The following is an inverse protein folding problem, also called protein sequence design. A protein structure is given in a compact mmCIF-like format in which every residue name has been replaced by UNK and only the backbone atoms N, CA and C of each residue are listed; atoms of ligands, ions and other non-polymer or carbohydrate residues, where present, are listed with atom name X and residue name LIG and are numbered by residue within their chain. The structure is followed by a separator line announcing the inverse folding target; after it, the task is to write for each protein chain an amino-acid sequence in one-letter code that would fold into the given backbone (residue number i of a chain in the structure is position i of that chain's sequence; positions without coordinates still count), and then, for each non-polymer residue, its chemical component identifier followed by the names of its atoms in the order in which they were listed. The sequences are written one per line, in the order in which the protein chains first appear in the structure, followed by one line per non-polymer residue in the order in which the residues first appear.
data_IF_426460253482
#
_entry.id   IF_426460253482
#
_cell.length_a   1.000
_cell.length_b   1.000
_cell.length_c   1.000
_cell.angle_alpha   90.00
_cell.angle_beta   90.00
_cell.angle_gamma   90.00
#
_symmetry.space_group_name_H-M   'P 1'
#
loop_
_entity.id
_entity.type
_entity.pdbx_description
1 polymer ?
#
# COMPACT_ATOMS: atom_id res chain seq x y z
N UNK A 1 -0.95 -7.69 16.22
CA UNK A 1 -0.12 -7.33 15.04
C UNK A 1 -0.95 -6.54 14.02
N UNK A 2 -0.59 -5.72 13.43
CA UNK A 2 -1.47 -4.96 12.07
C UNK A 2 -0.63 -5.57 10.59
N UNK A 3 -1.72 -6.17 9.90
CA UNK A 3 -0.45 -6.91 8.50
C UNK A 3 -0.81 -5.71 7.63
N UNK A 4 0.37 -4.95 7.01
CA UNK A 4 0.54 -4.12 5.86
C UNK A 4 0.40 -5.17 4.48
N UNK A 5 -1.10 -4.34 3.80
CA UNK A 5 -1.71 -5.14 2.87
C UNK A 5 -0.51 -4.71 1.80
N UNK A 6 -0.40 -3.84 1.50
CA UNK A 6 0.86 -2.61 0.55
C UNK A 6 1.68 -3.11 0.51
N UNK A 7 2.64 -3.22 0.27
CA UNK A 7 4.39 -2.74 0.28
C UNK A 7 4.75 -1.40 0.56
N UNK A 8 4.15 -0.79 1.81
CA UNK A 8 4.16 0.58 2.05
C UNK A 8 4.31 1.00 3.48
N UNK A 9 4.70 2.22 3.96
CA UNK A 9 5.03 2.63 4.92
C UNK A 9 3.13 2.14 5.62
N UNK A 10 3.44 2.36 6.87
CA UNK A 10 2.00 1.81 7.99
C UNK A 10 0.49 3.67 7.54
N UNK A 11 1.46 4.50 7.71
CA UNK A 11 0.50 5.97 7.39
C UNK A 11 -0.21 6.04 6.25
N UNK A 12 0.37 5.27 4.85
CA UNK A 12 -0.49 5.48 3.59
C UNK A 12 -1.29 4.08 3.29
N UNK A 13 -1.44 3.50 4.06
CA UNK A 13 -1.76 2.12 3.39
C UNK A 13 -3.39 2.22 3.22
N UNK A 14 -4.37 3.29 3.94
CA UNK A 14 -5.61 3.30 3.56
C UNK A 14 -5.99 4.85 2.32
N UNK A 15 -4.59 5.45 2.48
CA UNK A 15 -5.01 6.30 1.00
C UNK A 15 -4.39 5.45 -0.27
N UNK A 16 -3.48 4.51 -0.05
CA UNK A 16 -3.47 3.54 -1.04
C UNK A 16 -4.73 2.63 -1.37
N UNK A 17 -5.24 2.10 -0.91
CA UNK A 17 -6.45 2.00 -0.81
C UNK A 17 -7.57 2.93 -1.22
N UNK A 18 -7.40 4.04 -1.25
CA UNK A 18 -8.43 4.76 -1.47
C UNK A 18 -8.08 4.98 -2.91
N UNK A 19 -6.84 5.24 -3.17
CA UNK A 19 -5.94 5.36 -4.15
C UNK A 19 -6.47 4.16 -5.74
N UNK A 20 -6.87 3.30 -4.65
CA UNK A 20 -7.18 2.09 -5.80
C UNK A 20 -8.27 1.65 -6.24
N UNK A 21 -9.69 2.61 -5.38
CA UNK A 21 -10.70 2.91 -5.85
C UNK A 21 -11.19 3.83 -6.46
N UNK A 22 -10.43 5.16 -6.13
CA UNK A 22 -10.28 6.16 -7.57
C UNK A 22 -9.78 5.72 -8.69
N UNK A 23 -8.69 5.02 -8.79
CA UNK A 23 -8.47 3.97 -10.32
C UNK A 23 -9.62 3.81 -10.87
N UNK A 24 -10.16 2.67 -10.34
CA UNK A 24 -11.60 2.12 -10.52
C UNK A 24 -12.52 2.78 -11.20
N UNK A 25 -12.77 4.06 -10.77
CA UNK A 25 -13.96 5.25 -10.68
C UNK A 25 -13.21 5.97 -12.31
N UNK A 26 -12.01 5.95 -12.27
CA UNK A 26 -11.81 6.27 -13.62
C UNK A 26 -11.65 5.49 -14.90
N UNK A 27 -11.32 4.56 -14.17
CA UNK A 27 -11.61 3.22 -15.74
C UNK A 27 -12.84 3.40 -15.86
N UNK A 28 -13.49 3.01 -15.25
CA UNK A 28 -15.12 3.39 -15.49
C UNK A 28 -15.80 4.16 -16.02
N UNK A 29 -15.31 5.61 -16.11
CA UNK A 29 -15.26 6.62 -16.55
C UNK A 29 -14.81 6.26 -18.52
N UNK A 30 -13.52 5.68 -18.21
CA UNK A 30 -12.75 5.73 -19.53
C UNK A 30 -11.73 6.54 -19.90
N UNK A 31 -11.45 7.24 -18.27
CA UNK A 31 -10.47 8.01 -17.58
C UNK A 31 -9.29 7.18 -16.99
N UNK A 32 -7.80 8.03 -17.11
CA UNK A 32 -6.50 7.84 -16.37
C UNK A 32 -6.32 8.64 -15.41
N UNK A 33 -4.84 8.06 -14.82
CA UNK A 33 -4.39 8.60 -13.80
C UNK A 33 -3.86 10.54 -14.80
N UNK A 34 -3.84 10.02 -16.05
CA UNK A 34 -3.26 11.57 -16.48
C UNK A 34 -4.21 12.73 -16.93
N UNK A 35 -5.77 12.18 -16.73
CA UNK A 35 -6.74 13.19 -16.51
C UNK A 35 -6.98 13.95 -15.26
N UNK A 36 -5.83 13.35 -14.48
CA UNK A 36 -6.44 14.02 -12.83
C UNK A 36 -5.04 15.36 -12.91
N UNK A 37 -6.03 16.74 -12.67
CA UNK A 37 -5.51 17.78 -12.15
C UNK A 37 -4.68 18.04 -11.34
N UNK A 38 -5.69 17.88 -9.97
CA UNK A 38 -5.11 17.87 -8.49
C UNK A 38 -6.10 16.93 -7.58
N UNK A 39 -5.18 16.98 -6.60
CA UNK A 39 -6.01 15.46 -5.69
C UNK A 39 -5.51 16.29 -3.95
N UNK A 40 -6.11 16.41 -3.31
CA UNK A 40 -6.61 16.47 -1.76
C UNK A 40 -6.48 15.23 -0.85
N UNK A 41 -5.46 15.28 -0.08
CA UNK A 41 -5.47 13.84 0.63
C UNK A 41 -5.48 14.51 1.85
N UNK A 42 -6.76 14.19 2.53
CA UNK A 42 -7.20 14.49 4.03
C UNK A 42 -6.56 13.34 4.96
N UNK A 43 -6.10 13.55 5.92
CA UNK A 43 -4.95 12.71 6.65
C UNK A 43 -5.23 13.29 8.07
N UNK A 44 -4.50 12.51 9.00
CA UNK A 44 -3.96 12.62 10.79
C UNK A 44 -2.58 13.00 10.36
N UNK A 45 -2.39 13.97 11.85
CA UNK A 45 -1.53 14.71 11.83
C UNK A 45 0.03 13.89 11.79
N UNK A 46 0.01 12.63 12.52
CA UNK A 46 0.90 11.68 12.06
C UNK A 46 1.79 11.42 10.70
N UNK A 47 0.88 11.59 9.42
CA UNK A 47 1.20 10.84 8.30
C UNK A 47 1.37 12.49 7.56
N UNK A 48 1.41 13.81 7.93
CA UNK A 48 1.69 14.77 7.54
C UNK A 48 2.64 14.77 8.26
N UNK A 49 3.65 14.99 9.82
CA UNK A 49 5.04 15.09 9.95
C UNK A 49 6.18 14.10 9.39
N UNK A 50 5.28 12.87 9.39
CA UNK A 50 5.90 11.77 8.93
C UNK A 50 6.12 11.54 6.95
N UNK A 51 5.28 11.16 6.18
CA UNK A 51 5.72 11.15 4.99
C UNK A 51 4.60 11.94 3.99
N UNK A 52 4.87 13.08 4.26
CA UNK A 52 4.23 14.24 3.62
C UNK A 52 5.46 14.82 3.51
N UNK A 53 5.93 14.42 1.76
CA UNK A 53 7.15 15.12 1.51
C UNK A 53 6.96 15.06 -0.36
N UNK A 54 5.65 16.17 -0.68
CA UNK A 54 4.98 16.56 -1.84
C UNK A 54 5.95 17.24 -2.93
N UNK A 55 7.07 17.81 -2.26
CA UNK A 55 8.08 18.84 -3.46
C UNK A 55 9.51 18.09 -2.87
N UNK A 56 9.62 17.26 -2.07
CA UNK A 56 10.49 17.06 -1.49
C UNK A 56 10.99 15.91 -2.90
N UNK A 57 12.91 16.29 -2.77
CA UNK A 57 13.66 15.05 -4.23
C UNK A 57 13.09 13.76 -3.36
N UNK A 58 12.99 12.51 -4.61
CA UNK A 58 12.43 11.36 -4.39
C UNK A 58 14.06 10.55 -5.16
N UNK A 59 15.18 10.60 -4.34
CA UNK A 59 17.11 10.14 -4.80
C UNK A 59 16.44 8.56 -4.76
N UNK A 60 16.39 8.25 -3.90
CA UNK A 60 16.57 6.46 -3.25
C UNK A 60 15.11 6.15 -3.20
N UNK A 61 15.62 4.73 -2.48
CA UNK A 61 14.30 3.77 -2.10
C UNK A 61 14.05 4.14 -1.25
N UNK A 62 14.45 4.62 -0.12
CA UNK A 62 13.58 5.37 1.55
C UNK A 62 13.06 6.90 1.37
N UNK A 63 13.12 7.41 0.61
CA UNK A 63 12.95 8.98 0.33
C UNK A 63 11.37 8.19 -0.75
N UNK A 64 11.08 6.83 -1.76
CA UNK A 64 9.92 6.86 -2.56
C UNK A 64 8.87 6.39 -1.21
N UNK A 65 9.59 5.20 0.05
CA UNK A 65 8.52 4.36 0.22
C UNK A 65 8.34 5.32 1.98
N UNK A 66 9.10 6.28 2.47
CA UNK A 66 8.41 7.21 3.46
C UNK A 66 7.50 8.46 2.53
N UNK A 67 7.30 8.87 1.10
CA UNK A 67 6.23 9.74 0.43
C UNK A 67 5.14 9.05 0.15
N UNK A 68 3.93 9.72 0.71
CA UNK A 68 2.43 9.01 0.33
C UNK A 68 1.57 9.87 -0.89
N UNK A 69 2.34 10.71 -1.31
CA UNK A 69 2.53 11.99 -2.56
C UNK A 69 2.84 10.45 -3.44
N UNK A 70 3.88 9.61 -3.67
CA UNK A 70 4.34 8.88 -4.51
C UNK A 70 4.03 7.74 -4.17
N UNK A 71 3.40 6.74 -3.11
CA UNK A 71 3.03 5.64 -3.28
C UNK A 71 1.44 5.99 -3.53
N UNK A 72 0.63 6.68 -3.79
CA UNK A 72 -0.40 7.05 -4.34
C UNK A 72 -0.37 6.99 -5.51
N UNK A 73 0.81 8.55 -6.04
CA UNK A 73 0.70 8.43 -7.83
C UNK A 73 1.27 6.72 -8.32
N UNK A 74 1.45 6.14 -7.50
CA UNK A 74 2.29 4.51 -8.34
C UNK A 74 0.86 4.24 -8.38
N UNK A 75 0.00 3.95 -7.03
CA UNK A 75 -1.17 3.13 -7.25
C UNK A 75 -2.40 3.56 -8.13
N UNK A 76 -2.64 5.20 -8.34
CA UNK A 76 -3.20 5.34 -9.26
C UNK A 76 -2.82 5.40 -10.86
N UNK A 77 -1.19 5.07 -11.20
CA UNK A 77 -0.77 4.99 -12.71
C UNK A 77 -0.72 3.75 -12.89
N UNK A 78 -0.50 2.95 -11.97
CA UNK A 78 -0.55 1.29 -12.20
C UNK A 78 -1.09 0.69 -11.84
N UNK A 79 -1.86 0.54 -10.58
CA UNK A 79 -2.78 0.04 -10.59
C UNK A 79 -2.34 -1.09 -9.09
N UNK A 80 -1.24 -0.75 -8.90
CA UNK A 80 -0.18 -1.46 -7.89
C UNK A 80 0.48 -1.08 -7.17
N UNK A 81 1.57 -1.12 -6.21
CA UNK A 81 2.40 -1.00 -5.46
C UNK A 81 3.34 -1.97 -5.20
N UNK A 82 4.22 -2.56 -5.28
CA UNK A 82 5.14 -3.05 -4.39
C UNK A 82 6.74 -2.94 -4.39
N UNK A 83 7.63 -3.86 -3.96
CA UNK A 83 8.88 -3.40 -3.38
C UNK A 83 9.72 -2.45 -4.68
N UNK A 84 9.34 -3.43 -5.85
CA UNK A 84 10.36 -3.13 -7.20
C UNK A 84 9.51 -2.03 -7.53
N UNK A 85 8.69 -1.04 -7.03
CA UNK A 85 8.34 0.13 -7.62
C UNK A 85 9.07 1.19 -6.62
N UNK A 86 9.44 0.70 -5.67
CA UNK A 86 10.34 2.28 -5.08
C UNK A 86 12.21 1.88 -5.56
N UNK A 87 12.24 0.71 -6.64
CA UNK A 87 13.79 0.60 -7.27
C UNK A 87 13.92 1.62 -8.13
N UNK A 88 15.10 2.16 -7.05
CA UNK A 88 16.13 3.29 -8.28
C UNK A 88 16.47 2.65 -9.92
N UNK A 89 16.33 3.51 -10.29
CA UNK A 89 16.08 3.43 -12.11
C UNK A 89 14.75 2.58 -12.26
N UNK A 90 13.76 1.72 -11.44
CA UNK A 90 12.66 1.22 -11.78
C UNK A 90 11.54 1.90 -12.53
N UNK A 91 10.74 1.69 -13.40
CA UNK A 91 9.34 1.82 -13.76
C UNK A 91 9.02 2.91 -13.68
N UNK A 92 8.45 3.02 -12.32
CA UNK A 92 7.60 3.72 -11.43
C UNK A 92 8.56 4.89 -10.94
N UNK A 93 9.96 4.60 -10.36
CA UNK A 93 10.99 5.28 -10.18
C UNK A 93 10.90 6.65 -11.44
N UNK A 94 10.96 6.52 -12.50
CA UNK A 94 11.42 6.75 -13.70
C UNK A 94 10.64 7.36 -14.26
N UNK A 95 9.31 7.29 -13.81
CA UNK A 95 7.44 7.73 -14.66
C UNK A 95 7.67 9.13 -14.48
N UNK A 96 7.69 10.13 -15.48
CA UNK A 96 7.40 11.09 -15.94
C UNK A 96 5.71 11.46 -14.95
N UNK A 97 4.67 10.49 -15.62
CA UNK A 97 3.59 10.74 -14.92
C UNK A 97 3.12 10.26 -13.47
N UNK A 98 4.33 9.62 -12.53
CA UNK A 98 4.28 9.29 -11.56
C UNK A 98 4.89 10.92 -11.08
N UNK A 99 5.40 11.09 -10.94
CA UNK A 99 6.29 12.04 -10.75
C UNK A 99 5.37 13.71 -11.17
N UNK A 100 5.02 13.75 -12.04
CA UNK A 100 3.89 14.94 -11.92
C UNK A 100 2.65 14.74 -11.01
N UNK A 101 2.03 13.64 -11.04
CA UNK A 101 1.01 13.35 -10.35
C UNK A 101 0.96 13.47 -8.72
N UNK A 102 2.20 12.80 -8.23
CA UNK A 102 3.23 12.73 -6.73
C UNK A 102 2.90 14.71 -6.40
N UNK A 103 3.75 15.49 -7.44
CA UNK A 103 3.31 17.03 -7.23
C UNK A 103 1.78 17.73 -7.23
N UNK A 104 1.04 17.03 -7.33
CA UNK A 104 -0.50 17.36 -7.82
C UNK A 104 -1.05 16.76 -6.41
N UNK A 105 -0.76 15.99 -5.43
CA UNK A 105 -1.17 15.90 -4.37
C UNK A 105 -0.77 16.48 -2.81
N UNK A 106 -1.59 17.07 -3.08
CA UNK A 106 -1.83 17.82 -1.35
C UNK A 106 -2.47 17.24 -0.05
N UNK A 107 -1.63 16.85 0.88
CA UNK A 107 -2.02 17.01 2.06
C UNK A 107 -2.45 17.50 3.26
N UNK A 108 -3.75 17.24 3.48
CA UNK A 108 -4.42 18.78 4.57
C UNK A 108 -5.01 17.51 5.77
N UNK A 109 -4.24 18.37 7.18
CA UNK A 109 -4.31 17.91 8.33
C UNK A 109 -6.14 17.86 8.74
N UNK A 110 -6.75 16.61 9.28
CA UNK A 110 -8.15 16.68 9.45
C UNK A 110 -7.71 16.55 10.68
N UNK A 111 -8.73 17.03 11.26
CA UNK A 111 -8.75 17.25 13.01
C UNK A 111 -9.44 15.74 13.73
N UNK A 112 -10.55 15.22 12.93
CA UNK A 112 -11.22 14.59 13.47
C UNK A 112 -10.46 13.03 13.36
N UNK A 113 -9.23 12.93 12.09
CA UNK A 113 -8.85 11.86 11.61
C UNK A 113 -7.56 12.02 12.62
N UNK A 114 -7.03 13.11 13.41
CA UNK A 114 -6.03 12.95 14.23
C UNK A 114 -6.42 12.25 15.39
N UNK A 115 -7.76 12.49 15.61
CA UNK A 115 -8.03 12.34 16.74
C UNK A 115 -8.62 10.64 16.85
N UNK A 116 -9.26 10.29 15.96
CA UNK A 116 -9.27 8.91 16.04
C UNK A 116 -7.69 7.87 16.00
N UNK A 117 -6.59 8.71 15.11
CA UNK A 117 -6.13 8.36 15.30
C UNK A 117 -5.18 7.88 16.63
N UNK A 118 -5.36 9.19 17.65
CA UNK A 118 -4.17 8.75 18.87
C UNK A 118 -5.99 8.44 20.18
N UNK A 119 -6.92 8.38 19.33
CA UNK A 119 -7.64 7.11 20.25
C UNK A 119 -7.46 5.85 21.17
N UNK A 120 -7.45 5.37 22.20
CA UNK A 120 -7.00 4.24 22.21
C UNK A 120 -7.93 3.15 21.75
N UNK A 121 -9.15 3.07 21.49
CA UNK A 121 -10.42 2.40 21.07
C UNK A 121 -10.49 1.71 19.74
N UNK A 122 -9.86 3.46 18.77
CA UNK A 122 -9.93 3.68 17.62
C UNK A 122 -8.47 2.78 16.43
N UNK A 123 -7.64 3.73 17.34
CA UNK A 123 -6.33 3.85 16.07
C UNK A 123 -6.26 3.40 15.21
N UNK A 124 -7.32 3.94 14.36
CA UNK A 124 -7.30 4.15 12.59
C UNK A 124 -6.44 4.64 12.32
N UNK A 125 -5.98 4.87 10.86
CA UNK A 125 -5.32 5.37 10.04
C UNK A 125 -5.94 6.12 9.13
N UNK A 126 -6.90 7.26 9.05
CA UNK A 126 -8.06 7.24 8.30
C UNK A 126 -7.09 8.13 7.03
N UNK A 127 -7.46 8.19 6.12
CA UNK A 127 -7.17 8.67 5.02
C UNK A 127 -8.39 9.14 3.81
N UNK A 128 -8.38 10.09 3.16
CA UNK A 128 -9.86 10.73 2.54
C UNK A 128 -8.86 11.16 0.86
N UNK A 129 -9.60 10.98 -0.07
CA UNK A 129 -9.09 11.43 -1.23
C UNK A 129 -9.90 11.62 -2.49
N UNK A 130 -9.71 13.29 -2.30
CA UNK A 130 -10.80 14.13 -3.22
C UNK A 130 -9.88 14.47 -4.86
N UNK A 131 -10.63 13.84 -5.77
CA UNK A 131 -9.97 14.15 -6.98
C UNK A 131 -10.54 14.98 -7.90
N UNK A 132 -9.82 16.09 -8.78
CA UNK A 132 -10.49 17.16 -9.84
C UNK A 132 -9.76 16.78 -10.78
N UNK A 133 -10.25 16.62 -11.64
CA UNK A 133 -10.12 16.44 -13.04
C UNK A 133 -9.73 17.71 -13.70
N UNK A 134 -8.87 17.64 -15.02
CA UNK A 134 -8.89 18.79 -15.93
C UNK A 134 -9.93 18.99 -16.90
N UNK A 135 -10.88 18.36 -16.74
CA UNK A 135 -12.08 18.99 -16.95
C UNK A 135 -13.23 19.85 -16.31
N UNK A 136 -12.86 20.02 -15.09
CA UNK A 136 -13.21 20.35 -13.70
C UNK A 136 -14.26 18.99 -13.61
N UNK A 137 -14.51 18.23 -13.66
CA UNK A 137 -15.09 17.38 -12.86
C UNK A 137 -14.67 17.02 -11.36
N UNK A 138 -15.04 16.91 -10.23
CA UNK A 138 -14.76 16.40 -8.99
C UNK A 138 -15.39 14.78 -8.69
N UNK A 139 -14.23 13.85 -8.76
CA UNK A 139 -14.90 12.82 -8.13
C UNK A 139 -15.41 12.52 -6.83
N UNK A 140 -16.51 11.43 -6.56
CA UNK A 140 -16.78 10.85 -5.09
C UNK A 140 -15.65 10.83 -4.82
N UNK A 141 -15.08 11.69 -3.29
CA UNK A 141 -14.19 11.26 -2.56
C UNK A 141 -14.30 9.91 -1.69
N UNK A 142 -13.08 9.93 -1.78
CA UNK A 142 -13.19 8.20 -1.21
C UNK A 142 -12.45 8.37 0.30
N UNK A 143 -13.27 7.59 1.55
CA UNK A 143 -12.26 7.96 2.58
C UNK A 143 -11.89 6.50 2.76
N UNK A 144 -11.11 5.99 3.47
CA UNK A 144 -10.84 5.12 4.08
C UNK A 144 -10.11 4.78 5.79
N UNK A 145 -11.09 4.68 6.69
CA UNK A 145 -10.90 4.89 7.84
C UNK A 145 -9.59 3.81 8.65
N UNK A 146 -9.66 2.90 8.53
CA UNK A 146 -8.46 1.66 8.62
C UNK A 146 -8.14 0.76 7.85
N UNK A 147 -6.89 0.54 7.81
CA UNK A 147 -6.23 -0.87 6.89
C UNK A 147 -6.85 -1.81 6.88
N UNK A 148 -6.80 -2.70 5.67
CA UNK A 148 -6.91 -3.82 5.82
C UNK A 148 -5.93 -4.64 7.09
N UNK A 149 -6.49 -5.43 7.63
CA UNK A 149 -5.48 -6.04 9.21
C UNK A 149 -6.13 -5.67 10.47
N UNK A 150 -6.75 -4.67 10.17
CA UNK A 150 -6.77 -3.63 11.46
C UNK A 150 -7.49 -4.77 12.04
N UNK A 151 -8.06 -4.27 13.72
CA UNK A 151 -9.06 -5.32 14.29
C UNK A 151 -10.30 -4.99 13.73
N UNK A 152 -10.59 -3.61 13.22
CA UNK A 152 -11.77 -3.84 12.41
C UNK A 152 -12.33 -4.27 11.13
N UNK A 153 -11.16 -4.85 10.61
CA UNK A 153 -11.22 -5.45 9.26
C UNK A 153 -10.46 -6.51 9.28
N UNK A 154 -10.02 -7.42 10.10
CA UNK A 154 -9.62 -8.74 9.80
C UNK A 154 -9.72 -9.79 8.95
N UNK A 155 -11.37 -10.29 8.88
CA UNK A 155 -11.49 -10.49 8.14
C UNK A 155 -11.76 -10.43 6.35
N UNK A 156 -12.12 -9.23 6.41
CA UNK A 156 -11.77 -8.48 4.75
C UNK A 156 -9.87 -9.17 4.71
N UNK A 157 -9.00 -8.79 5.40
CA UNK A 157 -7.62 -8.78 4.87
C UNK A 157 -7.15 -10.46 5.09
N UNK A 158 -7.77 -11.57 5.10
CA UNK A 158 -7.40 -12.93 5.40
C UNK A 158 -6.72 -13.42 4.04
N UNK A 159 -7.94 -13.19 3.33
CA UNK A 159 -7.30 -13.49 1.43
C UNK A 159 -6.36 -12.91 0.98
N UNK A 160 -6.25 -11.27 1.49
CA UNK A 160 -5.25 -10.25 1.11
C UNK A 160 -3.95 -10.81 1.08
N UNK A 161 -3.56 -10.95 2.65
CA UNK A 161 -2.80 -11.45 3.12
C UNK A 161 -2.04 -13.10 2.62
N UNK A 162 -3.01 -13.69 2.49
CA UNK A 162 -2.28 -14.95 1.71
C UNK A 162 -2.31 -15.03 0.03
N UNK A 163 -2.80 -14.19 -0.41
CA UNK A 163 -2.66 -13.40 -1.80
C UNK A 163 -1.24 -12.95 -1.91
N UNK A 164 -1.06 -11.49 -0.92
CA UNK A 164 0.59 -11.11 -0.81
C UNK A 164 1.78 -12.06 -0.43
N UNK A 165 1.17 -13.36 0.28
CA UNK A 165 2.32 -14.43 0.77
C UNK A 165 3.13 -15.24 -0.26
N UNK A 166 1.69 -15.54 -0.86
CA UNK A 166 1.99 -16.36 -2.17
C UNK A 166 2.78 -15.86 -3.41
N UNK A 167 2.29 -14.22 -3.27
CA UNK A 167 3.05 -13.48 -4.81
C UNK A 167 4.18 -13.52 -4.52
N UNK A 168 5.03 -13.15 -3.09
CA UNK A 168 6.10 -12.94 -2.39
C UNK A 168 6.58 -13.86 -2.71
N UNK A 169 6.56 -14.93 -2.70
CA UNK A 169 6.90 -16.53 -2.66
C UNK A 169 7.27 -17.14 -4.06
N UNK A 170 6.84 -16.75 -4.43
CA UNK A 170 6.46 -17.06 -5.83
C UNK A 170 7.58 -16.33 -6.55
N UNK A 171 8.50 -15.59 -6.96
CA UNK A 171 9.65 -15.26 -7.19
C UNK A 171 10.93 -16.40 -6.85
N UNK A 172 10.99 -16.85 -6.05
CA UNK A 172 11.78 -17.38 -5.21
C UNK A 172 11.78 -18.90 -5.04
N UNK A 173 10.32 -19.75 -4.82
CA UNK A 173 10.49 -20.66 -4.86
C UNK A 173 9.39 -21.72 -6.36
N UNK A 174 9.30 -23.12 -5.85
CA UNK A 174 8.32 -23.59 -6.84
C UNK A 174 7.08 -23.35 -6.51
N UNK A 175 5.98 -23.54 -7.43
CA UNK A 175 4.34 -24.11 -6.69
C UNK A 175 4.66 -24.79 -5.98
N UNK A 176 5.04 -25.83 -5.86
CA UNK A 176 5.03 -26.63 -4.85
C UNK A 176 5.19 -26.49 -3.53
N UNK A 177 6.72 -25.78 -3.05
CA UNK A 177 6.83 -25.13 -2.28
C UNK A 177 5.91 -23.96 -2.16
N UNK A 178 5.61 -23.37 -2.27
CA UNK A 178 4.80 -22.02 -2.19
C UNK A 178 3.48 -22.71 -1.69
N UNK A 179 3.06 -23.79 -2.20
CA UNK A 179 1.93 -24.49 -1.66
C UNK A 179 2.18 -25.23 -0.24
N UNK A 180 3.35 -26.19 -0.21
CA UNK A 180 3.75 -26.16 1.03
C UNK A 180 3.58 -25.30 2.36
N UNK A 181 4.06 -23.96 2.12
CA UNK A 181 4.20 -22.52 2.64
C UNK A 181 3.10 -22.28 3.29
N UNK A 182 1.99 -22.39 2.24
CA UNK A 182 0.66 -21.29 2.07
C UNK A 182 -0.32 -22.89 3.39
N UNK A 183 0.06 -23.85 3.32
CA UNK A 183 -0.79 -24.74 3.74
C UNK A 183 0.06 -24.89 5.00
N UNK A 184 1.10 -24.90 5.06
CA UNK A 184 1.74 -24.64 6.83
C UNK A 184 1.36 -23.57 7.40
N UNK A 185 1.38 -22.15 6.40
CA UNK A 185 0.43 -21.19 7.46
C UNK A 185 -0.98 -20.73 7.90
N UNK A 186 -1.64 -22.17 6.89
CA UNK A 186 -3.36 -22.08 7.63
C UNK A 186 -3.15 -23.37 8.64
N UNK A 187 -2.29 -23.86 8.75
CA UNK A 187 -2.32 -25.15 10.37
C UNK A 187 -1.36 -24.28 10.94
N UNK A 188 -2.26 -23.66 12.28
CA UNK A 188 -1.81 -22.95 13.70
C UNK A 188 -1.14 -24.26 14.11
N UNK A 189 -1.82 -25.48 14.69
CA UNK A 189 -1.78 -26.76 15.75
C UNK A 189 -0.22 -27.48 14.83
N UNK A 190 0.20 -27.51 13.54
CA UNK A 190 1.14 -28.17 12.76
C UNK A 190 2.12 -26.93 13.00
N UNK A 191 1.64 -25.46 13.10
CA UNK A 191 3.29 -24.67 12.94
C UNK A 191 3.78 -24.21 14.19
N UNK A 192 2.28 -24.64 15.20
CA UNK A 192 2.65 -24.13 16.88
C UNK A 192 3.80 -25.20 17.22
N UNK A 193 3.44 -26.58 16.54
CA UNK A 193 4.22 -27.78 17.22
C UNK A 193 5.71 -27.82 16.72
N UNK A 194 5.69 -27.08 15.39
CA UNK A 194 7.24 -27.30 14.89
C UNK A 194 8.37 -26.71 15.37
N UNK A 195 9.82 -26.86 15.36
CA UNK A 195 10.68 -26.68 16.12
C UNK A 195 10.76 -25.46 15.14
N UNK A 196 11.65 -24.29 15.87
CA UNK A 196 11.90 -22.96 15.08
C UNK A 196 12.84 -23.17 13.96
N UNK A 197 13.73 -23.79 14.16
CA UNK A 197 14.92 -24.13 13.34
C UNK A 197 14.45 -24.94 12.34
N UNK A 198 13.41 -26.36 12.31
CA UNK A 198 12.78 -26.74 10.89
C UNK A 198 11.92 -25.70 10.25
N UNK A 199 11.35 -24.40 10.69
CA UNK A 199 10.52 -23.70 10.42
C UNK A 199 11.30 -23.05 9.36
N UNK A 200 12.44 -22.41 10.19
CA UNK A 200 13.49 -21.86 9.19
C UNK A 200 13.99 -22.54 8.33
N UNK A 201 14.27 -23.52 8.11
CA UNK A 201 14.96 -24.54 7.40
C UNK A 201 14.08 -24.91 5.98
N UNK A 202 12.93 -24.64 5.96
CA UNK A 202 11.80 -24.19 5.11
C UNK A 202 11.95 -23.37 4.07
N UNK A 203 12.63 -22.54 4.78
CA UNK A 203 12.50 -20.89 3.54
C UNK A 203 14.32 -21.10 3.32
N UNK A 204 15.01 -21.94 3.60
CA UNK A 204 16.39 -22.19 3.12
C UNK A 204 16.16 -23.38 1.83
N UNK A 205 16.00 -23.10 0.94
CA UNK A 205 15.93 -23.76 -0.06
C UNK A 205 17.22 -24.05 -0.88
N UNK A 206 17.22 -25.64 -1.49
CA UNK A 206 18.54 -25.42 -2.63
C UNK A 206 18.23 -25.22 -4.25
N UNK A 207 16.77 -25.00 -4.43
CA UNK A 207 16.12 -24.55 -5.47
C UNK A 207 15.99 -22.79 -4.99
N UNK A 208 16.10 -21.94 -4.25
CA UNK A 208 16.43 -20.58 -4.06
C UNK A 208 16.98 -20.29 -5.24
N UNK A 209 16.29 -19.18 -6.08
CA UNK A 209 17.33 -18.66 -6.71
C UNK A 209 18.17 -17.46 -6.82
N UNK A 210 18.19 -17.42 -5.74
CA UNK A 210 19.37 -16.63 -4.73
C UNK A 210 20.46 -17.44 -4.90
N UNK A 211 21.38 -17.30 -5.97
CA UNK A 211 22.82 -17.15 -6.12
C UNK A 211 23.33 -16.18 -6.70
#
# INVERSE_FOLDING_TARGET
MLSNIFSAEFHSQTAIEAAKRIRQQLVDQGKSAADIKEITCRTHEACVRIIDKQFKPMDNFADRDHCIQYMTAVMLVFGRLEATDYTDGGEAATSPLVESLRQKIACVEDPQFTKDYHNENLRTIPNALTVTLNDGQVLEEVVVDAPLGHRLRREEAKPEILAKYKRHLGPHYSEAKVKELVDLGNDSKRLEAMAVDEYVDLYVSKDSKFV
#
